data_IF_675493040836
#
_entry.id   IF_675493040836
#
_cell.length_a   1.000
_cell.length_b   1.000
_cell.length_c   1.000
_cell.angle_alpha   90.00
_cell.angle_beta   90.00
_cell.angle_gamma   90.00
#
_symmetry.space_group_name_H-M   'P 1'
#
loop_
_entity.id
_entity.type
_entity.pdbx_description
1 polymer ?
#
# COMPACT_ATOMS: atom_id res chain seq x y z
N UNK A 1 14.45 6.52 -2.71
CA UNK A 1 13.39 6.15 -3.43
C UNK A 1 12.93 5.10 -4.18
N UNK A 2 12.88 3.92 -3.90
CA UNK A 2 12.40 2.84 -5.08
C UNK A 2 10.99 2.51 -5.53
N UNK A 3 10.84 1.62 -6.10
CA UNK A 3 10.02 1.81 -7.15
C UNK A 3 9.05 0.16 -6.94
N UNK A 4 7.85 0.30 -6.33
CA UNK A 4 7.55 -0.92 -6.16
C UNK A 4 5.86 -1.71 -6.74
N UNK A 5 5.23 -2.61 -6.45
CA UNK A 5 3.93 -3.22 -6.57
C UNK A 5 3.62 -3.66 -5.24
N UNK A 6 2.32 -3.45 -5.66
CA UNK A 6 1.56 -3.94 -4.32
C UNK A 6 0.68 -4.93 -4.85
N UNK A 7 0.16 -5.96 -3.69
CA UNK A 7 -0.71 -7.32 -4.38
C UNK A 7 -1.89 -6.84 -4.42
N UNK A 8 -2.31 -5.58 -4.53
CA UNK A 8 -3.78 -4.79 -4.93
C UNK A 8 -2.85 -4.78 -6.45
N UNK A 9 -1.86 -4.68 -6.86
CA UNK A 9 -1.83 -4.77 -8.49
C UNK A 9 -2.19 -6.13 -9.24
N UNK A 10 -2.31 -7.30 -8.12
CA UNK A 10 -2.70 -8.28 -8.78
C UNK A 10 -3.80 -8.83 -8.07
N UNK A 11 -4.61 -8.00 -7.64
CA UNK A 11 -5.95 -8.39 -7.63
C UNK A 11 -6.65 -9.36 -7.67
N UNK A 12 -7.06 -9.45 -8.85
CA UNK A 12 -7.52 -10.25 -9.80
C UNK A 12 -6.62 -11.53 -9.76
N UNK A 13 -5.95 -11.47 -10.24
CA UNK A 13 -5.05 -12.52 -10.24
C UNK A 13 -4.90 -13.37 -9.05
N UNK A 14 -4.45 -12.89 -7.86
CA UNK A 14 -4.67 -13.80 -6.71
C UNK A 14 -6.40 -14.10 -6.08
N UNK A 15 -7.27 -13.40 -6.61
CA UNK A 15 -8.48 -13.83 -6.23
C UNK A 15 -9.18 -15.37 -6.35
N UNK A 16 -10.18 -15.38 -5.89
CA UNK A 16 -10.83 -16.92 -5.92
C UNK A 16 -11.60 -17.17 -7.53
N UNK A 17 -11.52 -15.81 -7.67
CA UNK A 17 -11.95 -15.53 -9.67
C UNK A 17 -10.96 -16.36 -10.27
N UNK A 18 -9.86 -16.70 -10.27
CA UNK A 18 -8.51 -16.71 -10.78
C UNK A 18 -8.91 -18.43 -11.04
N UNK A 19 -8.72 -19.00 -12.21
CA UNK A 19 -8.33 -20.21 -12.18
C UNK A 19 -6.89 -21.22 -11.41
N UNK A 20 -6.05 -20.26 -11.26
CA UNK A 20 -4.93 -20.82 -10.48
C UNK A 20 -4.59 -19.27 -10.03
N UNK A 21 -4.82 -19.05 -8.90
CA UNK A 21 -4.47 -17.65 -8.15
C UNK A 21 -2.50 -17.71 -8.25
N UNK A 22 -2.27 -16.81 -8.22
CA UNK A 22 -1.29 -16.31 -8.13
C UNK A 22 -0.08 -16.50 -6.78
N UNK A 23 0.54 -17.15 -6.88
CA UNK A 23 1.55 -17.46 -5.68
C UNK A 23 2.20 -15.97 -5.05
N UNK A 24 2.99 -15.53 -3.85
CA UNK A 24 3.58 -14.72 -3.41
C UNK A 24 5.15 -14.71 -4.38
N UNK A 25 5.41 -16.12 -4.72
CA UNK A 25 6.56 -16.49 -5.26
C UNK A 25 6.56 -15.85 -7.13
N UNK A 26 4.74 -16.06 -7.79
CA UNK A 26 5.03 -15.88 -8.80
C UNK A 26 4.75 -14.14 -9.15
N UNK A 27 4.55 -13.38 -8.16
CA UNK A 27 3.92 -12.30 -8.08
C UNK A 27 5.08 -11.33 -8.16
N UNK A 28 6.37 -12.23 -6.89
CA UNK A 28 7.58 -11.55 -6.39
C UNK A 28 8.61 -11.57 -8.32
N UNK A 29 8.49 -12.69 -9.08
CA UNK A 29 9.17 -12.79 -10.40
C UNK A 29 8.25 -11.87 -11.17
N UNK A 30 7.05 -11.57 -11.21
CA UNK A 30 6.58 -10.94 -12.31
C UNK A 30 7.26 -9.45 -11.93
N UNK A 31 7.02 -9.14 -10.58
CA UNK A 31 7.26 -7.97 -10.37
C UNK A 31 9.52 -7.54 -10.66
N UNK A 32 10.15 -8.69 -10.65
CA UNK A 32 11.32 -8.37 -10.79
C UNK A 32 11.14 -8.35 -12.80
N UNK A 33 10.78 -9.16 -12.96
CA UNK A 33 10.86 -9.30 -14.79
C UNK A 33 10.04 -7.70 -15.39
N UNK A 34 8.95 -7.25 -14.69
CA UNK A 34 8.42 -6.00 -14.71
C UNK A 34 9.42 -4.38 -14.19
N UNK A 35 10.65 -4.85 -13.96
CA UNK A 35 11.78 -3.77 -13.30
C UNK A 35 11.36 -3.48 -11.80
N UNK A 36 10.24 -3.93 -11.39
CA UNK A 36 10.03 -3.59 -9.64
C UNK A 36 11.29 -3.61 -8.71
N UNK A 37 11.56 -2.93 -7.96
CA UNK A 37 12.76 -3.15 -7.08
C UNK A 37 11.43 -3.43 -5.49
N UNK A 38 10.63 -3.53 -5.66
CA UNK A 38 9.97 -3.55 -3.89
C UNK A 38 8.42 -4.61 -4.20
N UNK A 39 8.65 -5.68 -3.61
CA UNK A 39 7.31 -6.02 -3.33
C UNK A 39 6.36 -5.60 -2.17
N UNK A 40 5.74 -5.25 -2.15
CA UNK A 40 4.39 -4.63 -1.04
C UNK A 40 3.41 -5.93 -0.85
N UNK A 41 3.39 -6.50 0.29
CA UNK A 41 2.94 -7.82 0.47
C UNK A 41 1.59 -7.05 1.19
N UNK A 42 0.47 -6.81 0.76
CA UNK A 42 -1.00 -5.82 1.23
C UNK A 42 -1.37 -6.93 1.51
N UNK A 43 -2.50 -7.16 2.68
CA UNK A 43 -3.64 -8.07 2.67
C UNK A 43 -4.04 -9.27 1.51
N UNK A 44 -2.42 -10.06 2.11
CA UNK A 44 -2.49 -11.59 1.65
C UNK A 44 -2.44 -12.08 2.47
N UNK A 45 -3.83 -12.63 2.92
CA UNK A 45 -4.27 -14.49 3.94
C UNK A 45 -3.09 -14.83 4.23
N UNK A 46 -2.67 -15.39 2.75
CA UNK A 46 -1.45 -17.18 2.95
C UNK A 46 -0.34 -16.24 3.81
N UNK A 47 0.53 -15.30 3.55
CA UNK A 47 1.13 -15.03 4.41
C UNK A 47 1.15 -15.38 5.84
N UNK A 48 -0.03 -15.19 6.66
CA UNK A 48 0.06 -14.92 8.23
C UNK A 48 0.03 -16.60 8.16
N UNK A 49 -0.49 -17.36 7.45
CA UNK A 49 -0.27 -18.90 7.39
C UNK A 49 1.12 -19.83 7.11
N UNK A 50 1.85 -19.08 6.43
CA UNK A 50 3.08 -19.24 6.45
C UNK A 50 4.14 -20.32 7.45
N UNK A 51 4.43 -21.08 7.33
CA UNK A 51 5.49 -21.49 8.37
C UNK A 51 6.92 -21.18 8.00
N UNK A 52 7.84 -21.56 8.97
CA UNK A 52 9.80 -20.77 8.62
C UNK A 52 10.01 -21.45 7.34
N UNK A 53 9.66 -22.41 6.52
CA UNK A 53 10.45 -23.01 5.69
C UNK A 53 9.66 -21.85 4.03
N UNK A 54 8.51 -21.76 4.46
CA UNK A 54 7.74 -20.61 3.20
C UNK A 54 8.31 -19.45 3.44
N UNK A 55 8.25 -18.94 4.56
CA UNK A 55 9.10 -17.79 4.77
C UNK A 55 10.68 -17.54 4.55
N UNK A 56 11.42 -18.56 4.68
CA UNK A 56 12.47 -18.41 4.18
C UNK A 56 12.72 -18.76 2.54
N UNK A 57 12.07 -19.14 2.28
CA UNK A 57 11.81 -19.67 0.95
C UNK A 57 12.10 -17.90 -0.35
N UNK A 58 10.56 -17.52 0.22
CA UNK A 58 10.22 -16.45 -0.02
C UNK A 58 11.27 -15.30 0.35
N UNK A 59 11.63 -15.30 1.40
CA UNK A 59 13.03 -14.42 1.69
C UNK A 59 14.53 -14.82 0.64
N UNK A 60 14.70 -15.30 0.45
CA UNK A 60 15.78 -16.38 -0.60
C UNK A 60 15.91 -15.86 -1.72
N UNK A 61 14.51 -15.97 -2.31
CA UNK A 61 13.88 -16.04 -3.80
C UNK A 61 13.87 -14.55 -3.91
N UNK A 62 13.36 -13.01 -2.77
CA UNK A 62 13.69 -12.29 -3.18
C UNK A 62 14.76 -11.39 -3.33
N UNK A 63 15.81 -11.70 -2.17
CA UNK A 63 17.13 -11.32 -2.08
C UNK A 63 17.58 -12.23 -3.81
N UNK A 64 17.40 -13.25 -3.87
CA UNK A 64 18.18 -13.97 -5.29
C UNK A 64 17.60 -12.79 -6.43
N UNK A 65 16.80 -12.27 -6.36
CA UNK A 65 15.95 -11.44 -7.64
C UNK A 65 16.43 -10.07 -7.07
N UNK A 66 16.76 -9.39 -6.24
CA UNK A 66 17.40 -8.02 -5.97
C UNK A 66 15.98 -7.32 -5.52
N UNK A 67 14.70 -7.77 -4.90
CA UNK A 67 13.74 -7.15 -4.42
C UNK A 67 13.56 -7.10 -2.79
N UNK A 68 13.07 -5.82 -2.42
CA UNK A 68 12.89 -5.55 -0.94
C UNK A 68 11.55 -5.97 -1.37
N UNK A 69 11.27 -6.50 0.13
CA UNK A 69 10.06 -7.35 0.58
C UNK A 69 9.28 -6.19 1.49
N UNK A 70 8.00 -5.42 1.72
CA UNK A 70 7.42 -5.05 2.24
C UNK A 70 6.26 -5.51 3.01
N UNK A 71 5.64 -5.55 4.13
CA UNK A 71 4.86 -6.34 4.42
C UNK A 71 3.12 -4.74 4.81
N UNK A 72 1.91 -5.38 4.51
CA UNK A 72 0.96 -4.93 4.50
C UNK A 72 -0.14 -5.73 5.38
N UNK A 73 -0.78 -4.94 6.58
CA UNK A 73 -2.19 -5.81 6.94
C UNK A 73 -3.28 -4.40 7.37
N UNK A 74 -4.55 -4.36 8.39
CA UNK A 74 -5.40 -4.46 9.01
C UNK A 74 -5.34 -3.95 10.04
N UNK A 75 -5.50 -2.82 10.75
CA UNK A 75 -5.97 -2.99 11.89
C UNK A 75 -4.35 -2.88 13.10
N UNK A 76 -4.89 -2.03 14.63
CA UNK A 76 -4.01 -1.71 15.37
C UNK A 76 -3.63 -2.02 16.66
N UNK A 77 -4.39 -3.47 16.55
CA UNK A 77 -4.47 -4.33 18.35
C UNK A 77 -2.88 -4.68 18.61
N UNK A 78 -2.39 -4.29 19.40
CA UNK A 78 -1.25 -5.09 19.46
C UNK A 78 -0.70 -6.41 19.25
N UNK A 79 -1.42 -6.85 19.90
CA UNK A 79 -1.33 -8.72 19.27
C UNK A 79 -1.13 -8.67 17.92
N UNK A 80 -1.97 -8.14 16.77
CA UNK A 80 -1.78 -8.05 15.96
C UNK A 80 -0.63 -7.57 15.29
N UNK A 81 -0.01 -6.49 15.62
CA UNK A 81 0.94 -5.42 15.23
C UNK A 81 2.28 -6.55 15.22
N UNK A 82 2.07 -7.02 16.42
CA UNK A 82 3.36 -8.04 17.11
C UNK A 82 3.49 -9.40 16.21
N UNK A 83 2.17 -9.69 15.80
CA UNK A 83 2.29 -11.13 14.88
C UNK A 83 3.08 -10.56 13.83
N UNK A 84 2.79 -9.32 12.61
CA UNK A 84 3.43 -9.22 11.59
C UNK A 84 4.81 -8.82 12.01
N UNK A 85 5.14 -8.48 13.37
CA UNK A 85 6.12 -8.02 13.62
C UNK A 85 7.04 -8.99 13.88
N UNK A 86 6.38 -10.34 14.19
CA UNK A 86 7.74 -11.58 13.75
C UNK A 86 7.66 -12.18 12.53
N UNK A 87 6.58 -11.84 11.53
CA UNK A 87 6.99 -12.48 10.21
C UNK A 87 7.59 -10.86 9.81
N UNK A 88 7.38 -9.86 9.82
CA UNK A 88 8.59 -8.68 9.43
C UNK A 88 10.58 -9.32 9.38
N UNK A 89 10.26 -10.01 10.97
CA UNK A 89 11.92 -10.31 11.32
C UNK A 89 11.95 -11.56 10.63
N UNK A 90 11.42 -12.07 10.31
CA UNK A 90 11.36 -13.51 9.59
C UNK A 90 12.22 -13.44 8.40
N UNK A 91 11.05 -12.68 7.63
CA UNK A 91 11.29 -11.89 6.27
C UNK A 91 12.80 -11.18 5.68
N UNK A 92 13.36 -10.26 6.93
CA UNK A 92 14.01 -9.31 7.11
C UNK A 92 13.32 -7.90 6.40
N UNK A 93 12.06 -7.96 6.71
CA UNK A 93 11.34 -6.88 6.19
C UNK A 93 11.55 -5.50 7.33
N UNK A 94 11.60 -4.21 6.99
CA UNK A 94 11.87 -2.97 7.70
C UNK A 94 10.74 -1.93 7.62
N UNK A 95 10.05 -2.50 7.00
CA UNK A 95 8.45 -1.47 6.71
C UNK A 95 7.29 -2.56 6.20
N UNK A 96 6.01 -1.96 8.21
CA UNK A 96 4.94 -2.76 7.59
C UNK A 96 3.45 -1.25 7.31
N UNK A 97 2.83 -1.94 6.72
CA UNK A 97 1.97 -0.80 6.07
C UNK A 97 0.38 -1.45 7.19
N UNK A 98 0.22 -0.34 7.49
CA UNK A 98 -1.33 -0.82 8.54
C UNK A 98 -2.75 0.34 7.98
N UNK A 99 -3.79 0.03 8.68
CA UNK A 99 -5.14 0.80 8.31
C UNK A 99 -5.34 0.96 10.00
N UNK A 100 -6.17 2.06 10.40
CA UNK A 100 -6.56 2.38 11.67
C UNK A 100 -7.91 1.18 11.86
N UNK A 101 -8.53 1.25 10.85
CA UNK A 101 -10.03 0.35 11.35
C UNK A 101 -9.66 -0.97 10.69
N UNK A 102 -10.29 -1.95 10.61
CA UNK A 102 -10.58 -3.74 10.48
C UNK A 102 -12.36 -3.25 10.54
N UNK A 103 -13.05 -4.46 10.06
CA UNK A 103 -14.45 -5.06 9.91
C UNK A 103 -14.70 -4.70 11.27
N UNK A 104 -14.38 -4.84 12.12
CA UNK A 104 -14.93 -5.34 13.29
C UNK A 104 -14.46 -4.68 14.68
N UNK A 105 -13.30 -3.70 14.25
CA UNK A 105 -12.99 -2.88 15.27
C UNK A 105 -12.54 -1.02 14.41
N UNK A 106 -13.03 -0.44 15.18
CA UNK A 106 -13.01 1.02 14.67
C UNK A 106 -12.67 1.93 16.10
N UNK A 107 -11.54 1.91 16.45
CA UNK A 107 -11.00 2.64 17.19
C UNK A 107 -11.20 4.58 16.76
N UNK A 108 -11.54 5.06 17.76
CA UNK A 108 -11.24 6.68 18.07
C UNK A 108 -10.03 6.88 18.15
N UNK A 109 -9.77 8.35 17.62
CA UNK A 109 -8.12 8.83 17.99
C UNK A 109 -7.69 8.64 19.37
N UNK A 110 -8.45 8.58 20.18
CA UNK A 110 -7.98 8.50 21.83
C UNK A 110 -7.24 6.92 21.91
N UNK A 111 -7.71 6.39 21.33
CA UNK A 111 -8.17 4.67 21.85
C UNK A 111 -6.65 3.87 20.75
N UNK A 112 -6.52 4.70 19.35
CA UNK A 112 -6.00 4.58 18.48
C UNK A 112 -4.47 4.94 19.12
N UNK A 113 -4.62 6.08 19.70
CA UNK A 113 -3.22 6.51 20.60
C UNK A 113 -2.63 5.45 21.33
N UNK A 114 -3.79 5.10 21.92
CA UNK A 114 -3.47 4.49 23.22
C UNK A 114 -2.73 2.97 23.08
N UNK A 115 -3.52 2.24 21.76
CA UNK A 115 -3.07 0.91 20.92
C UNK A 115 -1.44 0.94 20.49
N UNK A 116 -1.69 1.82 19.75
CA UNK A 116 0.31 2.42 19.14
C UNK A 116 1.21 2.44 19.86
N UNK A 117 0.89 2.92 21.33
CA UNK A 117 1.77 3.15 21.85
C UNK A 117 1.87 2.11 22.77
N UNK A 118 1.16 1.02 22.64
CA UNK A 118 1.37 -0.50 23.47
C UNK A 118 2.32 -1.02 22.37
N UNK A 119 2.17 -1.18 21.22
CA UNK A 119 2.80 -1.85 19.87
C UNK A 119 4.05 -1.43 19.44
N UNK A 120 4.26 0.27 19.44
CA UNK A 120 5.02 0.65 18.76
C UNK A 120 7.09 0.44 19.68
N UNK A 121 6.79 0.10 20.68
CA UNK A 121 8.03 0.19 21.26
C UNK A 121 8.88 -1.26 20.34
N UNK A 122 8.08 -2.46 20.35
CA UNK A 122 8.57 -3.18 19.45
C UNK A 122 9.18 -2.99 18.15
N UNK A 123 8.37 -2.27 17.69
CA UNK A 123 9.10 -1.42 16.01
C UNK A 123 10.36 -0.81 16.02
N UNK A 124 10.27 -0.12 17.54
CA UNK A 124 11.26 0.88 17.27
C UNK A 124 12.63 0.05 17.75
N UNK A 125 12.37 -0.99 18.72
CA UNK A 125 13.40 -1.93 18.76
C UNK A 125 13.77 -3.16 17.64
N UNK A 126 13.19 -2.57 16.54
CA UNK A 126 13.37 -4.10 15.38
C UNK A 126 13.85 -3.02 14.54
N UNK A 127 13.80 -1.98 14.40
CA UNK A 127 13.89 -0.98 13.45
C UNK A 127 13.27 -1.13 12.51
N UNK A 128 11.58 -1.56 12.55
CA UNK A 128 10.89 -1.50 11.40
C UNK A 128 10.22 -0.25 11.28
N UNK A 129 9.69 0.54 10.27
CA UNK A 129 8.97 1.29 10.13
C UNK A 129 7.45 0.91 10.48
N UNK A 130 6.31 1.26 10.59
CA UNK A 130 4.90 1.37 10.83
C UNK A 130 4.19 2.65 9.70
N UNK A 131 3.92 2.53 8.86
CA UNK A 131 3.13 3.34 7.79
C UNK A 131 1.49 2.89 8.32
N UNK A 132 0.96 3.80 8.40
CA UNK A 132 -0.74 4.23 8.26
C UNK A 132 -0.80 4.76 7.07
N UNK A 133 -1.99 3.96 6.58
CA UNK A 133 -2.31 4.44 5.27
C UNK A 133 -3.70 5.14 5.29
N UNK A 134 -3.49 6.61 5.06
CA UNK A 134 -4.92 7.08 4.55
C UNK A 134 -5.60 6.50 3.75
N UNK A 135 -7.22 6.71 3.84
CA UNK A 135 -7.95 5.98 3.58
C UNK A 135 -9.64 6.28 3.99
N UNK A 136 -10.61 6.20 3.30
CA UNK A 136 -12.03 6.82 3.44
C UNK A 136 -12.61 6.99 4.62
N UNK A 137 -12.11 5.85 5.85
CA UNK A 137 -13.24 5.56 6.52
C UNK A 137 -12.60 6.46 7.75
N UNK A 138 -11.68 7.22 7.82
CA UNK A 138 -10.61 7.90 9.08
C UNK A 138 -10.13 9.28 8.53
N UNK A 139 -10.70 10.17 8.86
CA UNK A 139 -10.10 11.69 8.32
C UNK A 139 -8.94 11.71 8.23
N UNK A 140 -8.38 12.34 7.16
CA UNK A 140 -7.18 12.70 6.98
C UNK A 140 -6.07 13.31 8.40
N UNK A 141 -6.64 14.44 8.73
CA UNK A 141 -6.96 14.99 9.74
C UNK A 141 -6.44 14.51 11.18
N UNK A 142 -7.51 13.33 11.24
CA UNK A 142 -7.09 12.34 12.35
C UNK A 142 -6.17 11.40 12.72
N UNK A 143 -5.79 11.04 11.47
CA UNK A 143 -4.55 10.34 11.02
C UNK A 143 -3.69 10.85 11.39
N UNK A 144 -3.58 12.22 11.18
CA UNK A 144 -2.34 13.09 11.65
C UNK A 144 -1.89 13.53 12.87
N UNK A 145 -3.14 13.32 13.73
CA UNK A 145 -3.36 13.61 15.14
C UNK A 145 -2.93 12.43 16.15
N UNK A 146 -3.45 11.34 15.26
CA UNK A 146 -2.83 9.74 16.12
C UNK A 146 -1.01 9.31 15.90
N UNK A 147 -0.72 9.85 14.34
CA UNK A 147 0.84 9.76 14.14
C UNK A 147 1.47 11.24 15.30
N UNK A 148 1.40 11.79 15.23
CA UNK A 148 1.95 13.59 15.80
C UNK A 148 1.95 12.99 17.24
N UNK A 149 0.75 12.23 18.03
CA UNK A 149 0.29 12.08 19.63
C UNK A 149 1.73 11.05 19.69
N UNK A 150 1.10 10.19 18.71
CA UNK A 150 2.51 8.67 19.02
C UNK A 150 3.89 9.32 19.36
N UNK A 151 3.86 10.09 17.98
CA UNK A 151 5.48 10.42 18.06
C UNK A 151 6.58 9.82 18.31
N UNK A 152 6.57 8.61 17.42
CA UNK A 152 7.37 7.43 17.45
C UNK A 152 8.07 8.07 16.11
N UNK A 153 9.73 7.95 16.03
CA UNK A 153 10.74 7.71 14.32
C UNK A 153 10.18 6.42 13.49
N UNK A 154 9.58 5.54 14.26
CA UNK A 154 9.10 4.39 13.18
C UNK A 154 7.52 4.17 13.31
N UNK A 155 6.82 5.42 13.37
CA UNK A 155 5.57 5.51 12.96
C UNK A 155 5.39 7.03 11.60
N UNK A 156 4.65 6.50 10.79
CA UNK A 156 4.96 7.46 9.93
C UNK A 156 3.02 7.08 8.85
N UNK A 157 3.16 7.93 7.92
CA UNK A 157 2.10 7.85 6.86
C UNK A 157 2.46 7.36 6.14
N UNK A 158 1.62 6.37 5.12
CA UNK A 158 1.33 6.01 3.55
C UNK A 158 0.33 6.59 3.17
N UNK A 159 1.29 7.96 2.28
CA UNK A 159 0.07 8.52 1.28
C UNK A 159 -0.48 7.86 0.41
N UNK A 160 -2.10 7.80 0.72
CA UNK A 160 -2.63 7.34 -0.93
C UNK A 160 -3.73 8.21 -1.10
N UNK A 161 -3.84 9.13 -1.98
CA UNK A 161 -5.20 10.20 -1.90
C UNK A 161 -6.26 9.72 -2.13
N UNK A 162 -5.79 8.92 -3.71
CA UNK A 162 -7.31 8.09 -4.20
C UNK A 162 -8.03 7.64 -3.22
N UNK A 163 -7.58 7.01 -1.76
CA UNK A 163 -8.59 6.46 -1.18
C UNK A 163 -9.66 7.76 -0.21
N UNK A 164 -8.92 8.92 -0.46
CA UNK A 164 -9.66 9.81 0.67
C UNK A 164 -10.52 10.76 0.16
N UNK A 165 -10.58 10.35 -1.75
CA UNK A 165 -11.89 11.06 -2.50
C UNK A 165 -13.33 10.78 -1.99
N UNK A 166 -13.38 8.96 -1.64
CA UNK A 166 -14.83 8.54 -1.32
C UNK A 166 -15.32 9.19 0.32
N UNK A 167 -14.28 9.73 1.17
CA UNK A 167 -14.46 10.90 2.31
C UNK A 167 -14.76 12.33 1.61
N UNK A 168 -14.40 12.77 0.25
CA UNK A 168 -15.04 14.40 0.09
C UNK A 168 -13.68 15.25 0.17
N UNK A 169 -12.13 14.34 0.89
CA UNK A 169 -11.26 15.13 0.84
C UNK A 169 -10.50 15.37 -0.62
N UNK A 170 -9.89 16.70 -0.82
CA UNK A 170 -9.41 17.15 -2.28
C UNK A 170 -7.82 16.17 -2.03
N UNK A 171 -7.37 15.37 -2.84
CA UNK A 171 -5.77 14.83 -2.84
C UNK A 171 -4.79 15.26 -3.01
N UNK A 172 -4.97 16.60 -2.92
CA UNK A 172 -4.05 17.80 -2.74
C UNK A 172 -3.98 18.60 -1.74
N UNK A 173 -5.10 18.63 -0.89
CA UNK A 173 -5.34 18.55 0.78
C UNK A 173 -4.46 17.48 1.32
N UNK A 174 -5.18 16.10 0.99
CA UNK A 174 -4.46 15.08 2.03
C UNK A 174 -3.06 15.21 1.65
N UNK A 175 -2.21 15.26 0.10
CA UNK A 175 -1.07 15.19 0.57
C UNK A 175 -0.39 16.20 0.85
N UNK A 176 -1.04 17.71 1.47
CA UNK A 176 -0.15 18.81 2.22
C UNK A 176 0.00 18.18 3.51
N UNK A 177 -1.52 17.88 3.62
CA UNK A 177 -1.48 17.56 5.25
C UNK A 177 -0.57 16.18 6.03
N UNK A 178 -0.05 15.46 5.38
CA UNK A 178 -0.12 14.28 5.42
C UNK A 178 1.77 14.27 4.85
N UNK A 179 2.32 15.22 3.93
CA UNK A 179 3.97 15.32 3.71
C UNK A 179 5.10 15.48 4.83
N UNK A 180 4.41 16.04 5.84
CA UNK A 180 5.59 15.76 7.20
C UNK A 180 5.83 14.93 7.80
N UNK A 181 4.68 13.57 7.64
CA UNK A 181 4.92 12.42 8.44
C UNK A 181 4.59 11.22 7.20
N UNK A 182 5.02 11.54 6.10
CA UNK A 182 5.00 10.37 4.85
C UNK A 182 6.22 9.58 4.72
N UNK A 183 5.99 7.93 5.11
CA UNK A 183 7.51 6.80 5.08
C UNK A 183 6.68 5.95 4.01
N UNK A 184 5.80 6.36 2.85
CA UNK A 184 5.74 5.23 1.87
C UNK A 184 4.66 5.93 1.30
N UNK A 185 3.88 5.90 -0.05
CA UNK A 185 3.71 6.00 -0.91
C UNK A 185 3.01 5.27 -1.80
N UNK A 186 1.97 5.26 -1.75
CA UNK A 186 0.88 4.65 -3.06
C UNK A 186 0.28 5.08 -3.61
N UNK A 187 1.05 4.60 -4.95
CA UNK A 187 0.95 5.16 -6.63
C UNK A 187 -0.47 4.69 -6.88
N UNK A 188 -1.71 4.83 -7.08
CA UNK A 188 -2.93 4.97 -7.18
C UNK A 188 -3.36 5.74 -8.17
N UNK A 189 -3.86 5.94 -9.49
CA UNK A 189 -4.15 6.80 -10.54
C UNK A 189 -5.97 6.13 -10.10
N UNK A 190 -6.91 7.38 -10.23
CA UNK A 190 -8.03 7.64 -10.24
C UNK A 190 -9.07 8.14 -11.22
N UNK A 191 -10.34 8.01 -12.16
CA UNK A 191 -10.85 8.93 -12.67
C UNK A 191 -12.90 8.62 -11.93
N UNK A 192 -13.41 9.44 -12.84
CA UNK A 192 -14.64 9.37 -12.75
C UNK A 192 -15.10 9.20 -14.32
N UNK A 193 -16.11 8.35 -14.61
CA UNK A 193 -16.92 8.05 -15.66
C UNK A 193 -18.58 8.10 -15.38
N UNK A 194 -18.98 8.70 -16.71
CA UNK A 194 -20.60 8.84 -16.22
C UNK A 194 -21.10 7.65 -16.69
N UNK A 195 -21.57 7.05 -15.36
CA UNK A 195 -22.96 5.93 -15.61
C UNK A 195 -23.41 5.83 -16.95
N UNK A 196 -23.60 4.81 -17.40
CA UNK A 196 -25.25 4.80 -18.63
C UNK A 196 -26.73 5.23 -18.15
N UNK A 197 -27.31 5.89 -19.14
CA UNK A 197 -28.42 6.67 -19.19
C UNK A 197 -28.27 8.22 -18.13
N UNK A 198 -27.66 8.53 -17.89
CA UNK A 198 -26.54 9.54 -17.34
C UNK A 198 -27.49 10.47 -15.44
N UNK A 199 -27.58 8.69 -14.87
CA UNK A 199 -27.64 8.33 -13.82
C UNK A 199 -26.60 8.31 -13.15
N UNK A 200 -25.65 9.55 -12.87
CA UNK A 200 -24.68 9.38 -11.67
C UNK A 200 -23.34 9.52 -11.96
N UNK A 201 -22.30 8.69 -11.46
CA UNK A 201 -20.78 8.63 -12.20
C UNK A 201 -20.59 7.17 -10.98
N UNK A 202 -19.31 6.66 -11.79
CA UNK A 202 -18.63 5.96 -11.07
C UNK A 202 -17.02 6.61 -10.90
N UNK A 203 -16.64 6.60 -9.69
CA UNK A 203 -15.48 6.47 -9.44
C UNK A 203 -14.80 5.21 -8.96
N UNK A 204 -13.53 5.01 -9.89
CA UNK A 204 -12.64 4.00 -10.44
C UNK A 204 -11.13 4.07 -10.57
N UNK A 205 -10.45 3.03 -10.45
CA UNK A 205 -8.55 3.24 -10.80
C UNK A 205 -8.76 3.88 -12.47
N UNK A 206 -7.84 4.43 -12.82
CA UNK A 206 -7.25 4.44 -13.88
C UNK A 206 -5.56 4.07 -13.95
N UNK A 207 -4.90 3.89 -15.23
CA UNK A 207 -3.89 3.62 -15.40
C UNK A 207 -2.90 4.94 -15.01
N UNK A 208 -1.56 4.99 -14.02
CA UNK A 208 -1.21 5.61 -13.69
C UNK A 208 -0.64 6.76 -14.75
N UNK A 209 -1.06 8.26 -14.74
CA UNK A 209 -0.70 9.13 -15.36
C UNK A 209 -2.05 10.01 -16.79
N UNK A 210 -3.07 8.84 -16.34
CA UNK A 210 -4.39 9.02 -17.29
C UNK A 210 -5.92 9.34 -16.68
N UNK A 211 -5.46 9.20 -15.33
CA UNK A 211 -6.53 10.14 -14.28
C UNK A 211 -6.24 11.18 -13.92
N UNK A 212 -6.49 11.27 -12.84
CA UNK A 212 -6.95 12.75 -12.01
C UNK A 212 -5.89 12.55 -10.96
N UNK A 213 -4.80 12.09 -10.30
CA UNK A 213 -3.91 12.18 -9.62
C UNK A 213 -2.88 12.93 -9.81
N UNK A 214 -2.61 14.15 -9.23
CA UNK A 214 -1.44 14.93 -9.58
C UNK A 214 -0.36 14.20 -8.81
N UNK A 215 0.16 12.91 -9.47
CA UNK A 215 1.40 12.69 -9.38
C UNK A 215 2.87 13.15 -9.36
N UNK A 216 3.00 14.42 -9.90
CA UNK A 216 3.99 15.27 -9.81
C UNK A 216 4.16 16.21 -9.11
N UNK A 217 2.94 16.84 -8.80
CA UNK A 217 2.84 17.88 -7.43
C UNK A 217 2.71 16.96 -6.18
N UNK A 218 2.56 15.28 -5.98
CA UNK A 218 2.24 14.70 -4.93
C UNK A 218 3.65 14.69 -4.29
N UNK A 219 4.73 13.66 -5.32
CA UNK A 219 6.35 13.51 -5.20
C UNK A 219 6.60 14.78 -4.86
N UNK A 220 6.98 15.55 -5.20
CA UNK A 220 6.93 17.39 -4.94
C UNK A 220 6.92 17.37 -3.67
N UNK A 221 5.48 17.27 -3.58
CA UNK A 221 4.99 17.60 -1.85
C UNK A 221 6.29 16.71 -0.80
N UNK A 222 6.43 15.11 -1.47
CA UNK A 222 6.95 14.09 -0.23
C UNK A 222 8.37 14.34 -0.55
N UNK A 223 9.41 14.57 -1.55
CA UNK A 223 10.34 15.45 -1.40
C UNK A 223 10.59 16.25 -0.60
N UNK A 224 9.79 17.53 -0.65
CA UNK A 224 10.03 18.57 0.00
C UNK A 224 9.90 18.70 1.75
N UNK A 225 8.90 18.01 1.90
CA UNK A 225 8.66 17.81 3.51
C UNK A 225 8.47 16.31 4.32
N UNK A 226 8.49 15.18 3.57
CA UNK A 226 9.21 13.65 4.39
C UNK A 226 10.29 13.90 4.98
N UNK A 227 10.00 13.15 6.10
CA UNK A 227 11.23 13.22 7.27
C UNK A 227 12.36 12.82 6.91
N UNK A 228 12.15 11.75 5.65
CA UNK A 228 13.88 11.24 5.11
C UNK A 228 13.16 10.70 3.88
N UNK A 229 12.71 11.33 2.73
CA UNK A 229 12.41 11.45 1.57
C UNK A 229 13.22 10.87 0.67
N UNK A 230 14.20 9.92 0.44
CA UNK A 230 14.95 9.43 0.54
C UNK A 230 15.21 7.63 0.45
N UNK A 231 14.32 7.89 1.45
CA UNK A 231 13.69 6.41 2.24
C UNK A 231 12.14 5.91 1.52
N UNK A 232 11.79 7.07 1.34
CA UNK A 232 10.16 6.60 0.62
C UNK A 232 10.01 6.40 -0.56
N UNK A 233 9.83 4.51 -0.16
CA UNK A 233 8.98 3.63 -1.79
C UNK A 233 7.81 4.61 -1.92
N UNK A 234 7.66 4.01 -3.64
CA UNK A 234 6.60 4.36 -4.41
C UNK A 234 5.71 3.36 -4.87
N UNK A 235 5.01 2.77 -4.41
CA UNK A 235 4.51 0.99 -4.61
C UNK A 235 2.90 1.44 -5.66
N UNK A 236 3.03 0.84 -6.27
CA UNK A 236 1.91 1.02 -7.63
C UNK A 236 0.80 -0.09 -6.84
N UNK A 237 -0.50 0.52 -6.94
CA UNK A 237 -1.82 0.27 -6.69
C UNK A 237 -2.46 0.18 -7.82
N UNK A 238 -3.79 -0.95 -7.63
CA UNK A 238 -5.13 0.07 -8.88
C UNK A 238 -6.27 -0.52 -8.43
N UNK A 239 -6.79 0.39 -8.74
CA UNK A 239 -8.24 -0.47 -8.66
C UNK A 239 -9.41 -1.05 -10.16
N UNK A 240 -8.68 -1.71 -10.58
CA UNK A 240 -9.45 -2.07 -12.13
C UNK A 240 -10.20 -3.13 -11.91
N UNK A 241 -11.85 -2.44 -12.05
CA UNK A 241 -13.27 -3.32 -12.24
C UNK A 241 -12.97 -4.20 -12.86
N UNK A 242 -13.49 -5.33 -12.47
CA UNK A 242 -13.74 -6.60 -13.18
C UNK A 242 -14.56 -6.41 -14.70
N UNK A 243 -13.98 -6.62 -15.91
CA UNK A 243 -14.39 -7.02 -16.93
C UNK A 243 -15.26 -7.61 -17.29
N UNK A 244 -16.26 -7.74 -18.41
CA UNK A 244 -17.29 -8.54 -18.87
C UNK A 244 -17.07 -9.86 -19.47
N UNK A 245 -16.24 -9.41 -20.41
CA UNK A 245 -15.13 -10.74 -21.18
C UNK A 245 -15.04 -11.46 -20.30
N UNK A 246 -14.72 -11.38 -18.34
CA UNK A 246 -14.37 -12.90 -17.79
C UNK A 246 -13.15 -12.32 -17.22
N UNK A 247 -12.34 -13.73 -16.64
CA UNK A 247 -11.42 -13.50 -15.96
C UNK A 247 -10.20 -13.12 -16.85
N UNK A 248 -9.84 -13.61 -18.07
CA UNK A 248 -8.87 -13.86 -19.14
C UNK A 248 -8.41 -12.38 -19.20
N UNK A 249 -10.03 -11.42 -19.88
CA UNK A 249 -9.91 -10.17 -19.84
C UNK A 249 -9.26 -9.13 -19.30
N UNK A 250 -9.90 -9.59 -17.84
CA UNK A 250 -9.74 -9.12 -16.72
C UNK A 250 -7.65 -9.16 -16.06
N UNK A 251 -7.62 -10.17 -16.59
CA UNK A 251 -6.09 -10.55 -15.96
C UNK A 251 -5.14 -9.67 -16.67
N UNK A 252 -5.20 -9.77 -17.59
CA UNK A 252 -4.68 -9.18 -19.33
C UNK A 252 -4.67 -7.62 -18.82
N UNK A 253 -5.79 -7.35 -18.77
CA UNK A 253 -5.86 -6.20 -18.52
C UNK A 253 -5.10 -5.15 -17.32
N UNK A 254 -5.09 -5.90 -16.05
CA UNK A 254 -4.59 -5.32 -15.06
C UNK A 254 -3.44 -5.91 -15.19
N UNK A 255 -2.32 -6.81 -15.64
CA UNK A 255 -0.78 -7.02 -16.15
C UNK A 255 -0.52 -5.77 -17.11
N UNK A 256 -1.44 -5.44 -17.71
CA UNK A 256 -1.42 -4.23 -19.00
C UNK A 256 -0.84 -2.48 -17.97
N UNK A 257 -1.87 -2.65 -16.61
CA UNK A 257 -2.07 -1.44 -16.23
C UNK A 257 -0.75 -1.12 -15.18
N UNK A 258 -0.69 -2.63 -14.61
CA UNK A 258 0.12 -3.22 -13.91
C UNK A 258 2.01 -2.67 -14.74
N UNK A 259 2.20 -2.98 -15.65
CA UNK A 259 3.40 -2.87 -16.64
C UNK A 259 3.46 -1.50 -17.11
N UNK A 260 2.00 -0.73 -17.19
CA UNK A 260 2.29 0.42 -17.90
C UNK A 260 2.51 1.60 -16.22
N UNK A 261 2.21 1.33 -15.16
CA UNK A 261 2.44 2.25 -14.13
C UNK A 261 3.51 2.09 -13.79
N UNK A 262 4.24 1.30 -13.49
CA UNK A 262 5.38 0.78 -13.18
C UNK A 262 6.33 1.12 -14.54
N UNK A 263 6.15 0.94 -15.60
CA UNK A 263 7.17 1.56 -16.37
C UNK A 263 7.29 3.06 -16.37
N UNK A 264 5.66 3.80 -16.01
CA UNK A 264 5.92 5.56 -16.35
C UNK A 264 6.58 5.73 -14.97
N UNK A 265 6.63 5.12 -13.86
CA UNK A 265 7.88 5.48 -12.62
C UNK A 265 8.76 5.41 -12.81
N UNK A 266 9.79 4.33 -13.84
CA UNK A 266 11.11 4.31 -14.21
C UNK A 266 11.43 5.13 -15.38
N UNK A 267 10.59 5.47 -15.92
CA UNK A 267 11.20 6.44 -17.18
C UNK A 267 10.93 7.96 -16.71
N UNK A 268 10.35 8.51 -15.40
CA UNK A 268 10.01 9.90 -14.53
C UNK A 268 11.51 10.00 -14.05
N UNK A 269 12.11 9.33 -13.73
CA UNK A 269 13.78 9.59 -13.19
C UNK A 269 14.76 10.57 -14.37
#
# INVERSE_FOLDING_TARGET
MAYGISTYAYFWRISSRAPQPMTALDMLRDIHGLGGQVFQICDYAPIESYDDTQLAELKAAAADLGVTLELGTRGIAPDHLEHYLRIARKLGVTFVRSMLHTADHKPDVEESVALLKQAIGGYEEQGVTLGLETYEQVATADLVDVVRTVNSPRLGIVVDPGNCVARLEHPSQVVELTAPYVVNVHVKDFAFSRRDGWVGFTYAGAPLGTGLLDYPAMIAAVRNHAPDPASVNQIVEHWLPWQDGGFDVTAELEHQWTKHSISTLLKGE
#
